data_IF_915873562413
#
_entry.id   IF_915873562413
#
_cell.length_a   1.000
_cell.length_b   1.000
_cell.length_c   1.000
_cell.angle_alpha   90.00
_cell.angle_beta   90.00
_cell.angle_gamma   90.00
#
_symmetry.space_group_name_H-M   'P 1'
#
loop_
_entity.id
_entity.type
_entity.pdbx_description
1 polymer ?
#
# COMPACT_ATOMS: atom_id res chain seq x y z
N UNK A 1 1.76 -35.85 71.51
CA UNK A 1 2.67 -34.84 71.92
C UNK A 1 3.33 -34.25 70.93
N UNK A 2 2.93 -32.48 71.00
CA UNK A 2 3.08 -31.74 69.87
C UNK A 2 4.27 -32.08 69.05
N UNK A 3 4.34 -31.45 67.41
CA UNK A 3 5.36 -30.28 67.15
C UNK A 3 5.08 -30.34 65.76
N UNK A 4 4.94 -29.60 64.90
CA UNK A 4 5.14 -28.31 64.36
C UNK A 4 6.36 -28.37 63.48
N UNK A 5 6.26 -27.81 62.16
CA UNK A 5 7.28 -26.57 61.16
C UNK A 5 6.98 -26.03 60.19
N UNK A 6 6.30 -24.59 60.23
CA UNK A 6 6.06 -24.10 59.25
C UNK A 6 7.94 -23.33 59.06
N UNK A 7 7.79 -22.85 57.24
CA UNK A 7 9.26 -22.25 57.24
C UNK A 7 8.95 -20.52 57.21
N UNK A 8 9.82 -20.02 58.05
CA UNK A 8 10.17 -18.43 57.83
C UNK A 8 10.44 -18.05 56.75
N UNK A 9 10.21 -16.55 56.54
CA UNK A 9 10.98 -15.30 55.91
C UNK A 9 11.95 -14.63 56.45
N UNK A 10 12.63 -14.03 55.62
CA UNK A 10 13.88 -12.94 56.32
C UNK A 10 13.61 -11.88 55.68
N UNK A 11 13.31 -10.74 55.99
CA UNK A 11 13.96 -9.40 56.39
C UNK A 11 14.21 -8.47 55.89
N UNK A 12 13.38 -7.21 55.75
CA UNK A 12 13.82 -5.75 56.11
C UNK A 12 15.36 -5.46 56.42
N UNK A 13 15.67 -4.06 56.31
CA UNK A 13 16.32 -3.29 56.86
C UNK A 13 15.54 -1.76 56.69
N UNK A 14 15.20 -1.08 57.51
CA UNK A 14 15.69 0.03 58.23
C UNK A 14 15.89 1.62 57.26
N UNK A 15 14.60 2.10 57.74
CA UNK A 15 13.98 3.93 57.92
C UNK A 15 15.39 4.92 58.32
N UNK A 16 16.00 5.97 57.40
CA UNK A 16 16.69 6.92 57.89
C UNK A 16 15.83 7.98 58.14
N UNK A 17 15.59 8.15 59.00
CA UNK A 17 14.67 9.63 59.08
C UNK A 17 15.53 10.61 59.29
N UNK A 18 15.44 12.13 58.64
CA UNK A 18 16.15 13.11 58.39
C UNK A 18 14.77 14.34 58.21
N UNK A 19 14.34 15.12 59.22
CA UNK A 19 14.13 16.37 59.47
C UNK A 19 14.98 17.38 58.77
N UNK A 20 14.70 18.64 58.54
CA UNK A 20 13.56 19.55 58.67
C UNK A 20 14.08 21.10 57.85
N UNK A 21 12.66 21.81 57.97
CA UNK A 21 12.73 22.90 57.78
C UNK A 21 12.64 24.08 56.16
N UNK A 22 12.25 24.49 55.23
CA UNK A 22 10.99 25.33 55.77
C UNK A 22 10.98 26.89 55.21
N UNK A 23 9.98 26.99 54.47
CA UNK A 23 9.51 28.92 53.91
C UNK A 23 8.48 28.31 53.53
N UNK A 24 7.34 28.21 53.54
CA UNK A 24 6.24 30.04 53.74
C UNK A 24 6.32 30.62 52.78
N UNK A 25 5.33 31.27 52.10
CA UNK A 25 4.81 32.27 50.84
C UNK A 25 3.74 32.32 50.57
N UNK A 26 3.14 32.12 50.62
CA UNK A 26 1.18 33.20 49.96
C UNK A 26 1.46 34.29 50.02
N UNK A 27 0.51 34.90 48.66
CA UNK A 27 -0.34 35.65 48.04
C UNK A 27 -0.84 35.73 46.49
N UNK A 28 -1.87 35.69 46.58
CA UNK A 28 -3.03 36.73 45.55
C UNK A 28 -2.82 36.86 43.88
N UNK A 29 -3.91 36.33 43.07
CA UNK A 29 -3.38 36.77 41.64
C UNK A 29 -4.07 38.00 41.43
N UNK A 30 -3.54 38.62 40.61
CA UNK A 30 -4.70 39.72 39.68
C UNK A 30 -5.42 39.21 38.74
N UNK A 31 -7.03 39.15 38.70
CA UNK A 31 -7.53 40.03 37.50
C UNK A 31 -6.90 41.19 36.95
N UNK A 32 -7.53 41.25 35.48
CA UNK A 32 -6.96 42.46 34.94
C UNK A 32 -7.70 41.90 33.27
N UNK A 33 -8.87 42.43 33.45
CA UNK A 33 -9.71 42.85 32.17
C UNK A 33 -9.18 44.29 31.84
N UNK A 34 -9.10 44.39 30.84
CA UNK A 34 -9.24 45.82 30.16
C UNK A 34 -8.65 45.32 28.11
N UNK A 35 -10.09 45.10 27.48
CA UNK A 35 -9.89 45.72 26.40
C UNK A 35 -10.92 46.78 26.38
N UNK A 36 -10.65 47.90 25.88
CA UNK A 36 -11.15 48.56 24.27
C UNK A 36 -10.54 49.19 23.39
N UNK A 37 -10.42 49.52 22.30
CA UNK A 37 -10.84 50.66 21.65
C UNK A 37 -10.42 50.77 20.04
N UNK A 38 -11.21 50.75 19.03
CA UNK A 38 -10.79 50.30 17.42
C UNK A 38 -10.13 51.60 16.56
N UNK A 39 -8.91 51.49 15.73
CA UNK A 39 -8.93 52.44 14.94
C UNK A 39 -9.14 52.18 13.55
N UNK A 40 -9.88 52.87 13.06
CA UNK A 40 -10.33 52.84 11.94
C UNK A 40 -9.54 53.71 10.71
N UNK A 41 -9.79 53.30 9.33
CA UNK A 41 -9.63 54.11 8.28
C UNK A 41 -8.16 53.77 7.60
N UNK A 42 -8.39 53.35 6.11
CA UNK A 42 -7.00 53.37 5.25
C UNK A 42 -7.50 52.86 3.57
N UNK A 43 -8.88 53.47 3.52
CA UNK A 43 -8.99 53.42 2.28
C UNK A 43 -8.09 54.19 1.21
N UNK A 44 -7.95 53.81 0.02
CA UNK A 44 -7.96 54.27 -1.32
C UNK A 44 -6.63 53.38 -2.19
N UNK A 45 -6.52 53.65 -3.44
CA UNK A 45 -7.38 53.74 -4.35
C UNK A 45 -6.81 53.31 -6.15
N UNK A 46 -7.20 52.79 -6.99
CA UNK A 46 -7.10 52.69 -7.99
C UNK A 46 -7.81 51.61 -9.04
N UNK A 47 -8.37 51.39 -9.81
CA UNK A 47 -8.94 52.05 -11.32
C UNK A 47 -7.88 51.31 -11.83
N UNK A 48 -8.05 50.72 -12.92
CA UNK A 48 -9.44 50.41 -14.13
C UNK A 48 -8.55 50.87 -15.63
N UNK A 49 -9.10 50.30 -16.55
CA UNK A 49 -9.11 49.94 -18.19
C UNK A 49 -8.05 48.89 -18.19
N UNK A 50 -8.48 48.20 -19.38
CA UNK A 50 -9.39 48.11 -20.79
C UNK A 50 -8.51 48.03 -21.90
N UNK A 51 -8.94 47.76 -23.28
CA UNK A 51 -8.59 47.46 -24.43
C UNK A 51 -8.11 46.01 -24.52
N UNK A 52 -8.56 45.56 -25.39
CA UNK A 52 -9.15 45.05 -27.30
C UNK A 52 -7.89 44.84 -27.83
N UNK A 53 -7.58 43.95 -29.01
CA UNK A 53 -7.40 43.68 -30.18
C UNK A 53 -6.47 43.36 -30.95
N UNK A 54 -6.46 42.58 -31.55
CA UNK A 54 -5.37 42.53 -32.95
C UNK A 54 -5.35 40.43 -33.28
N UNK A 55 -5.67 40.41 -34.34
CA UNK A 55 -5.94 39.89 -35.82
C UNK A 55 -4.58 39.76 -36.20
N UNK A 56 -4.99 38.14 -37.04
CA UNK A 56 -3.47 37.79 -37.39
C UNK A 56 -2.87 38.44 -38.78
N UNK A 57 -2.47 38.12 -40.03
CA UNK A 57 -3.52 37.10 -40.77
C UNK A 57 -2.73 35.75 -41.19
N UNK A 58 -2.71 35.02 -42.82
CA UNK A 58 -2.44 34.17 -43.33
C UNK A 58 -2.11 33.10 -43.82
N UNK A 59 -2.77 31.95 -44.48
CA UNK A 59 -3.28 31.74 -45.52
C UNK A 59 -2.27 31.00 -46.32
N UNK A 60 -2.58 30.16 -47.64
CA UNK A 60 -3.49 29.64 -47.85
C UNK A 60 -3.08 28.37 -49.18
N UNK A 61 -4.22 27.55 -49.31
CA UNK A 61 -4.74 27.02 -50.79
C UNK A 61 -4.87 25.18 -50.46
N UNK A 62 -5.65 24.48 -51.17
CA UNK A 62 -7.08 24.58 -52.03
C UNK A 62 -7.77 23.53 -52.81
N UNK A 63 -8.83 23.29 -52.80
CA UNK A 63 -9.84 22.70 -53.77
C UNK A 63 -9.18 22.02 -54.85
N UNK A 64 -10.33 21.43 -55.82
CA UNK A 64 -11.58 20.28 -55.18
C UNK A 64 -11.71 19.08 -56.39
N UNK A 65 -12.65 18.33 -56.52
CA UNK A 65 -13.91 18.02 -57.30
C UNK A 65 -13.21 16.18 -58.03
N UNK A 66 -14.70 15.72 -57.83
CA UNK A 66 -15.15 14.51 -59.02
C UNK A 66 -15.79 13.20 -58.33
N UNK A 67 -17.24 13.31 -58.29
CA UNK A 67 -18.28 13.28 -58.98
C UNK A 67 -18.23 11.68 -59.60
N UNK A 68 -19.84 11.31 -59.49
CA UNK A 68 -20.40 9.92 -59.85
C UNK A 68 -20.66 9.03 -60.72
N UNK A 69 -21.50 8.45 -61.40
CA UNK A 69 -22.42 7.30 -61.00
C UNK A 69 -22.31 5.95 -61.59
N UNK A 70 -23.13 5.06 -60.76
CA UNK A 70 -23.45 3.79 -61.80
C UNK A 70 -24.68 3.05 -61.06
N UNK A 71 -25.99 3.54 -61.77
CA UNK A 71 -27.04 2.10 -60.92
C UNK A 71 -27.37 1.37 -62.28
N UNK A 72 -28.24 0.28 -62.33
CA UNK A 72 -28.66 -0.48 -63.12
C UNK A 72 -29.88 -1.11 -62.32
N UNK A 73 -30.93 -1.68 -63.23
CA UNK A 73 -32.68 -1.83 -62.86
C UNK A 73 -33.09 -3.31 -63.90
N UNK A 74 -34.26 -3.89 -63.37
CA UNK A 74 -34.74 -4.99 -64.25
C UNK A 74 -34.19 -6.48 -64.50
N UNK A 75 -34.92 -7.15 -64.28
CA UNK A 75 -36.47 -7.80 -64.07
C UNK A 75 -36.46 -9.59 -63.83
N UNK A 76 -37.46 -10.27 -63.72
CA UNK A 76 -37.43 -11.52 -62.64
C UNK A 76 -37.63 -13.02 -63.47
N UNK A 77 -37.98 -13.87 -62.74
CA UNK A 77 -38.17 -15.00 -63.18
C UNK A 77 -39.95 -15.68 -62.31
N UNK A 78 -40.79 -16.11 -63.10
CA UNK A 78 -41.75 -16.87 -63.17
C UNK A 78 -42.20 -17.61 -61.98
N UNK A 79 -43.46 -17.46 -61.54
CA UNK A 79 -43.93 -18.54 -60.98
C UNK A 79 -43.56 -20.14 -61.79
N UNK A 80 -44.70 -21.43 -60.60
CA UNK A 80 -45.49 -22.11 -60.97
C UNK A 80 -45.84 -22.49 -59.90
N UNK A 81 -47.94 -22.85 -59.99
CA UNK A 81 -49.11 -22.89 -58.91
C UNK A 81 -48.45 -24.50 -58.33
N UNK A 82 -49.38 -24.20 -57.46
CA UNK A 82 -49.91 -25.57 -57.13
C UNK A 82 -50.99 -25.91 -55.94
N UNK A 83 -52.02 -26.08 -56.12
CA UNK A 83 -53.30 -25.92 -55.31
C UNK A 83 -53.40 -27.04 -54.20
N UNK A 84 -53.43 -26.23 -52.83
CA UNK A 84 -53.53 -27.07 -51.70
C UNK A 84 -54.77 -26.52 -51.06
N UNK A 85 -55.72 -26.49 -51.39
CA UNK A 85 -57.13 -26.63 -50.31
C UNK A 85 -56.96 -26.17 -48.86
N UNK A 86 -57.61 -24.96 -48.70
CA UNK A 86 -58.74 -24.76 -47.60
C UNK A 86 -58.78 -25.91 -46.28
N UNK A 87 -57.95 -25.68 -45.39
CA UNK A 87 -59.10 -26.18 -44.08
C UNK A 87 -58.88 -24.48 -43.15
N UNK A 88 -60.30 -23.71 -43.05
CA UNK A 88 -60.57 -23.20 -42.11
C UNK A 88 -61.00 -23.53 -40.69
N UNK A 89 -60.24 -23.32 -40.06
CA UNK A 89 -60.71 -23.46 -38.70
C UNK A 89 -60.36 -22.25 -37.95
N UNK A 90 -61.64 -21.27 -37.77
CA UNK A 90 -61.98 -20.21 -36.96
C UNK A 90 -61.65 -20.74 -35.30
N UNK A 91 -60.27 -20.14 -35.06
CA UNK A 91 -60.09 -20.11 -33.64
C UNK A 91 -59.69 -18.78 -32.54
N UNK A 92 -60.52 -17.58 -33.08
CA UNK A 92 -60.13 -16.34 -32.59
C UNK A 92 -60.50 -16.24 -30.61
N UNK A 93 -59.19 -17.21 -30.23
CA UNK A 93 -59.20 -16.57 -28.79
C UNK A 93 -57.89 -16.15 -28.30
N UNK A 94 -57.85 -14.84 -28.42
CA UNK A 94 -57.09 -14.20 -27.36
C UNK A 94 -56.01 -14.39 -26.86
N UNK A 95 -55.24 -13.99 -27.94
CA UNK A 95 -53.52 -13.81 -28.21
C UNK A 95 -53.12 -12.58 -27.05
N UNK A 96 -53.98 -11.48 -25.99
CA UNK A 96 -53.51 -10.96 -25.49
C UNK A 96 -53.00 -11.24 -23.69
N UNK A 97 -54.03 -12.47 -24.18
CA UNK A 97 -53.83 -12.05 -22.32
C UNK A 97 -52.64 -13.41 -22.08
N UNK A 98 -52.15 -14.27 -22.43
CA UNK A 98 -51.10 -15.06 -22.63
C UNK A 98 -49.60 -13.91 -22.82
N UNK A 99 -49.35 -13.27 -23.82
CA UNK A 99 -48.13 -12.21 -23.66
C UNK A 99 -48.26 -11.27 -22.44
N UNK A 100 -49.40 -11.08 -21.83
CA UNK A 100 -49.61 -9.64 -21.14
C UNK A 100 -49.02 -10.74 -19.44
N UNK A 101 -49.43 -12.32 -19.27
CA UNK A 101 -49.49 -13.15 -18.25
C UNK A 101 -47.56 -13.39 -18.20
N UNK A 102 -47.09 -13.71 -19.24
CA UNK A 102 -45.73 -13.74 -19.44
C UNK A 102 -44.57 -12.47 -19.26
N UNK A 103 -45.41 -11.30 -19.36
CA UNK A 103 -44.65 -10.00 -19.37
C UNK A 103 -44.38 -9.71 -17.73
N UNK A 104 -45.95 -10.24 -17.51
CA UNK A 104 -46.06 -9.68 -15.86
C UNK A 104 -45.19 -10.69 -14.94
N UNK A 105 -45.45 -11.79 -15.19
CA UNK A 105 -44.53 -12.91 -14.37
C UNK A 105 -42.43 -12.72 -14.61
N UNK A 106 -42.40 -11.86 -16.39
CA UNK A 106 -41.13 -11.56 -16.13
C UNK A 106 -40.91 -10.33 -15.10
N UNK A 107 -41.72 -9.20 -15.19
CA UNK A 107 -41.85 -7.95 -14.70
C UNK A 107 -42.23 -8.40 -13.28
N UNK A 108 -42.61 -9.72 -12.41
CA UNK A 108 -42.66 -10.18 -10.94
C UNK A 108 -41.15 -10.74 -10.54
N UNK A 109 -40.50 -11.58 -12.21
CA UNK A 109 -39.40 -12.05 -11.56
C UNK A 109 -38.12 -11.22 -11.56
N UNK A 110 -38.26 -9.48 -12.18
CA UNK A 110 -37.50 -8.83 -11.95
C UNK A 110 -37.67 -7.83 -10.68
N UNK A 111 -38.61 -7.71 -10.10
CA UNK A 111 -39.12 -7.33 -9.19
C UNK A 111 -38.54 -8.31 -7.35
N UNK A 112 -38.03 -9.51 -7.65
CA UNK A 112 -37.87 -10.20 -6.63
C UNK A 112 -36.66 -9.51 -6.48
N UNK A 113 -36.27 -8.70 -5.82
CA UNK A 113 -35.22 -7.30 -5.65
C UNK A 113 -34.05 -8.11 -5.23
N UNK A 114 -32.95 -8.04 -5.75
CA UNK A 114 -31.83 -8.00 -5.31
C UNK A 114 -31.47 -7.48 -3.78
N UNK A 115 -32.15 -7.95 -2.58
CA UNK A 115 -31.64 -7.96 -1.15
C UNK A 115 -30.19 -6.95 -1.34
N UNK A 116 -29.87 -5.86 -1.39
CA UNK A 116 -28.81 -5.69 -1.01
C UNK A 116 -27.80 -6.31 -0.49
N UNK A 117 -27.26 -7.59 -0.73
CA UNK A 117 -26.69 -8.03 0.22
C UNK A 117 -25.47 -7.57 1.36
N UNK A 118 -26.33 -7.55 2.37
CA UNK A 118 -25.10 -6.97 3.49
C UNK A 118 -24.20 -7.22 3.52
N UNK A 119 -23.39 -6.81 2.54
CA UNK A 119 -21.52 -7.24 2.27
C UNK A 119 -20.53 -6.60 3.41
N UNK A 120 -19.88 -7.11 3.97
CA UNK A 120 -18.75 -6.97 4.70
C UNK A 120 -18.65 -5.10 4.39
N UNK A 121 -18.18 -3.81 5.05
CA UNK A 121 -17.90 -3.09 4.99
C UNK A 121 -17.11 -2.34 6.62
N UNK A 122 -16.51 -0.84 6.10
CA UNK A 122 -15.82 -0.73 7.02
C UNK A 122 -16.87 1.03 7.40
N UNK A 123 -17.45 1.11 7.85
CA UNK A 123 -18.70 1.73 8.47
C UNK A 123 -17.74 3.60 8.76
N UNK A 124 -17.00 3.34 9.78
CA UNK A 124 -15.62 4.47 10.07
C UNK A 124 -14.57 3.89 10.53
N UNK A 125 -13.49 4.95 10.03
CA UNK A 125 -12.42 4.60 10.08
C UNK A 125 -11.58 6.03 10.40
N UNK A 126 -11.58 5.93 11.87
CA UNK A 126 -10.96 6.84 12.23
C UNK A 126 -9.30 7.11 12.95
N UNK A 127 -8.40 7.74 12.10
CA UNK A 127 -6.94 7.49 12.13
C UNK A 127 -6.77 8.69 12.99
N UNK A 128 -5.71 8.63 14.15
CA UNK A 128 -5.37 10.11 14.81
C UNK A 128 -3.65 9.33 14.77
N UNK A 129 -3.00 10.52 13.92
CA UNK A 129 -1.81 10.34 13.99
C UNK A 129 -0.57 11.29 14.36
N UNK A 130 -0.18 11.21 15.81
CA UNK A 130 0.78 11.92 16.57
C UNK A 130 1.71 12.00 15.96
N UNK A 131 2.52 13.30 15.40
CA UNK A 131 4.22 13.21 15.44
C UNK A 131 4.71 13.76 16.50
N UNK A 132 5.38 12.72 17.12
CA UNK A 132 6.33 13.64 18.38
C UNK A 132 7.83 13.83 17.95
N UNK A 133 7.82 14.41 18.91
CA UNK A 133 9.04 15.32 19.00
C UNK A 133 10.03 14.45 18.91
N UNK A 134 10.91 13.00 19.32
CA UNK A 134 11.22 11.97 19.21
C UNK A 134 11.20 11.58 17.51
N UNK A 135 10.67 12.01 16.86
CA UNK A 135 10.46 11.43 15.69
C UNK A 135 10.23 9.89 15.34
N UNK A 136 9.29 9.33 16.06
CA UNK A 136 8.35 8.30 16.16
C UNK A 136 6.90 8.96 15.58
N UNK A 137 6.10 8.44 14.67
CA UNK A 137 4.83 8.44 14.45
C UNK A 137 4.12 7.56 15.39
N UNK A 138 2.97 8.05 16.35
CA UNK A 138 2.53 7.44 17.12
C UNK A 138 0.82 7.20 16.25
N UNK A 139 0.51 6.28 15.95
CA UNK A 139 -0.99 5.78 15.41
C UNK A 139 -1.58 4.87 15.71
N UNK A 140 -2.87 5.52 16.29
CA UNK A 140 -4.20 5.23 16.80
C UNK A 140 -5.35 4.76 15.38
N UNK A 141 -5.88 3.92 15.08
CA UNK A 141 -7.05 3.51 14.42
C UNK A 141 -7.62 3.17 15.02
N UNK A 142 -9.02 3.89 15.05
CA UNK A 142 -10.46 3.21 15.50
C UNK A 142 -11.14 2.71 14.14
N UNK A 143 -11.54 1.66 14.53
CA UNK A 143 -12.25 0.91 13.03
C UNK A 143 -13.63 0.33 13.47
N UNK A 144 -15.09 1.37 12.85
CA UNK A 144 -16.04 0.52 12.92
C UNK A 144 -16.23 -0.77 11.61
N UNK A 145 -15.82 -2.12 12.01
CA UNK A 145 -15.89 -3.01 10.88
C UNK A 145 -17.51 -3.94 10.93
N UNK A 146 -18.52 -3.71 9.97
CA UNK A 146 -19.52 -4.51 9.87
C UNK A 146 -19.03 -5.45 9.30
N UNK A 147 -19.54 -6.95 9.92
CA UNK A 147 -18.97 -8.44 9.55
C UNK A 147 -20.25 -8.69 9.09
N UNK A 148 -21.13 -8.21 8.66
CA UNK A 148 -22.78 -8.61 8.01
C UNK A 148 -22.60 -10.10 8.84
N UNK A 149 -22.69 -11.18 8.03
CA UNK A 149 -23.71 -12.80 8.63
C UNK A 149 -22.33 -13.34 9.33
N UNK A 150 -21.05 -12.79 9.40
CA UNK A 150 -19.87 -13.14 10.67
C UNK A 150 -18.34 -13.37 9.58
N UNK A 151 -17.75 -13.01 10.51
CA UNK A 151 -16.41 -13.06 10.60
C UNK A 151 -15.32 -13.16 11.68
N UNK A 152 -14.35 -13.14 11.52
CA UNK A 152 -12.93 -13.45 12.83
C UNK A 152 -12.06 -12.67 12.68
N UNK A 153 -12.25 -11.35 13.27
CA UNK A 153 -11.58 -10.54 13.58
C UNK A 153 -11.04 -9.46 12.00
N UNK A 154 -10.23 -8.67 12.19
CA UNK A 154 -9.79 -8.05 11.06
C UNK A 154 -7.90 -8.39 10.82
N UNK A 155 -7.40 -7.80 9.37
CA UNK A 155 -6.74 -7.86 9.31
C UNK A 155 -5.98 -6.88 8.56
N UNK A 156 -5.27 -5.66 9.22
CA UNK A 156 -3.99 -4.65 9.00
C UNK A 156 -3.17 -5.01 7.92
N UNK A 157 -2.88 -4.50 6.98
CA UNK A 157 -1.63 -4.74 6.37
C UNK A 157 -1.12 -3.00 6.61
N UNK A 158 0.50 -2.98 6.79
CA UNK A 158 1.08 -2.38 6.76
C UNK A 158 2.58 -2.34 6.01
N UNK A 159 2.81 -1.28 4.81
CA UNK A 159 3.88 -1.50 4.19
C UNK A 159 5.28 -1.07 5.15
N UNK A 160 5.90 -2.28 5.87
CA UNK A 160 7.05 -1.87 6.65
C UNK A 160 8.27 -1.82 5.68
N UNK A 161 8.40 -2.00 4.16
CA UNK A 161 9.25 -1.72 3.33
C UNK A 161 8.62 -1.17 2.10
N UNK A 162 8.91 0.20 1.39
CA UNK A 162 8.72 0.43 0.84
C UNK A 162 10.15 1.05 -0.28
N UNK A 163 10.07 0.10 -1.33
CA UNK A 163 11.31 0.51 -1.99
C UNK A 163 12.48 -0.34 -1.17
N UNK A 164 13.15 0.22 -1.16
CA UNK A 164 14.39 -0.01 -0.02
C UNK A 164 14.27 0.67 1.60
N UNK A 165 13.52 1.66 1.09
CA UNK A 165 13.17 1.92 3.19
C UNK A 165 11.82 1.25 3.80
N UNK A 166 12.97 1.21 4.68
CA UNK A 166 12.52 0.36 5.94
C UNK A 166 11.78 1.28 6.80
N UNK A 167 10.99 0.85 7.65
CA UNK A 167 10.08 1.53 8.82
C UNK A 167 10.30 0.47 9.47
N UNK A 168 10.41 0.90 10.83
CA UNK A 168 10.17 -0.01 12.04
C UNK A 168 8.65 0.41 13.02
N UNK A 169 8.17 -1.06 13.02
CA UNK A 169 6.91 -1.15 13.43
C UNK A 169 6.85 -1.56 15.01
N UNK A 170 6.62 -0.94 15.94
CA UNK A 170 6.55 -1.46 17.62
C UNK A 170 5.39 -1.38 18.31
N UNK A 171 5.18 -1.75 19.75
CA UNK A 171 4.34 -1.78 21.06
C UNK A 171 2.85 -1.88 19.99
N UNK A 172 2.71 -2.75 19.14
CA UNK A 172 1.37 -2.73 18.77
C UNK A 172 0.43 -3.74 19.72
N UNK A 173 -0.51 -2.73 20.08
CA UNK A 173 -1.75 -3.46 20.86
C UNK A 173 -3.09 -3.03 19.94
N UNK A 174 -4.40 -3.90 20.63
CA UNK A 174 -5.75 -3.87 20.19
C UNK A 174 -6.34 -3.98 21.28
N UNK A 175 -7.50 -3.46 20.96
CA UNK A 175 -8.54 -3.19 22.10
C UNK A 175 -10.02 -3.38 21.21
N UNK A 176 -11.37 -3.86 22.11
CA UNK A 176 -12.42 -3.75 21.19
C UNK A 176 -13.29 -3.10 22.22
N UNK A 177 -13.97 -2.53 21.74
CA UNK A 177 -15.08 -1.61 23.09
C UNK A 177 -16.13 -2.87 22.94
N UNK A 178 -16.80 -3.31 21.73
CA UNK A 178 -17.38 -4.45 21.58
C UNK A 178 -17.70 -5.61 22.39
N UNK A 179 -16.13 -5.63 22.97
CA UNK A 179 -16.35 -7.03 23.58
C UNK A 179 -15.56 -8.30 22.00
N UNK A 180 -15.38 -7.79 21.08
CA UNK A 180 -14.83 -8.64 19.97
C UNK A 180 -13.74 -9.21 20.64
N UNK A 181 -13.33 -10.32 20.33
CA UNK A 181 -11.70 -10.61 20.09
C UNK A 181 -10.48 -9.88 19.72
N UNK A 182 -9.94 -9.12 20.37
CA UNK A 182 -8.74 -8.56 20.00
C UNK A 182 -7.69 -8.43 19.96
N UNK A 183 -7.05 -10.17 20.67
CA UNK A 183 -5.39 -10.29 20.48
C UNK A 183 -4.97 -9.89 19.06
N UNK A 184 -3.89 -9.39 19.38
CA UNK A 184 -3.18 -9.19 18.05
C UNK A 184 -2.30 -10.04 17.79
N UNK A 185 -2.08 -10.40 16.76
CA UNK A 185 -1.07 -11.28 16.34
C UNK A 185 -0.01 -10.66 14.97
N UNK A 186 1.26 -10.45 14.49
CA UNK A 186 1.87 -9.61 13.59
C UNK A 186 2.56 -10.91 12.96
N UNK A 187 2.53 -11.25 11.47
CA UNK A 187 3.71 -11.59 10.50
C UNK A 187 4.38 -10.84 9.80
N UNK A 188 4.84 -10.90 9.32
CA UNK A 188 5.68 -10.18 8.46
C UNK A 188 6.11 -11.26 7.25
N UNK A 189 5.71 -10.67 6.27
CA UNK A 189 4.79 -11.45 4.72
C UNK A 189 5.97 -10.30 3.81
N UNK A 190 6.52 -10.90 2.97
CA UNK A 190 7.14 -9.89 1.84
C UNK A 190 7.37 -8.43 1.99
N UNK A 191 6.99 -7.45 1.18
CA UNK A 191 6.89 -6.58 2.08
C UNK A 191 6.24 -5.54 3.17
N UNK A 192 5.15 -6.44 3.69
CA UNK A 192 3.95 -5.65 4.55
C UNK A 192 4.35 -6.39 5.77
N UNK A 193 3.97 -5.76 6.79
CA UNK A 193 3.42 -6.18 8.21
C UNK A 193 2.21 -6.37 8.20
N UNK A 194 1.65 -7.81 8.59
CA UNK A 194 0.49 -7.69 8.92
C UNK A 194 -0.38 -7.92 10.23
N UNK A 195 -0.86 -7.20 10.58
CA UNK A 195 -1.60 -6.81 12.03
C UNK A 195 -3.18 -7.78 11.81
N UNK A 196 -2.84 -8.88 12.61
CA UNK A 196 -4.40 -9.53 12.76
C UNK A 196 -4.98 -9.77 14.22
N UNK A 197 -5.98 -8.61 14.15
CA UNK A 197 -6.43 -8.07 15.48
C UNK A 197 -7.98 -8.85 15.86
N UNK A 198 -7.98 -10.10 16.70
CA UNK A 198 -8.88 -11.17 16.93
C UNK A 198 -8.91 -12.13 16.12
N UNK A 199 -7.95 -12.26 14.92
CA UNK A 199 -7.64 -13.06 13.97
C UNK A 199 -7.50 -14.97 15.07
N UNK A 200 -8.48 -15.57 14.58
CA UNK A 200 -8.26 -17.10 15.49
C UNK A 200 -9.14 -17.08 16.94
N UNK A 201 -9.85 -16.12 16.72
CA UNK A 201 -11.02 -15.96 17.80
C UNK A 201 -12.33 -16.98 17.87
N UNK A 202 -13.17 -16.19 18.65
CA UNK A 202 -14.60 -16.53 18.45
C UNK A 202 -15.18 -15.78 16.68
N UNK A 203 -16.06 -16.44 16.29
CA UNK A 203 -17.23 -15.90 15.15
C UNK A 203 -17.61 -14.25 15.70
N UNK A 204 -17.83 -13.31 15.28
CA UNK A 204 -18.54 -12.14 15.51
C UNK A 204 -19.33 -11.51 14.12
N UNK A 205 -20.84 -11.22 14.26
CA UNK A 205 -21.23 -10.73 13.48
C UNK A 205 -21.72 -9.03 13.82
N UNK A 206 -22.09 -8.34 12.73
CA UNK A 206 -22.74 -7.10 12.60
C UNK A 206 -21.86 -6.03 13.33
N UNK A 207 -21.68 -5.26 13.38
CA UNK A 207 -20.65 -4.14 13.58
C UNK A 207 -20.00 -4.49 15.16
N UNK A 208 -18.75 -4.39 14.88
CA UNK A 208 -17.52 -4.26 15.89
C UNK A 208 -17.01 -3.33 16.10
N UNK A 209 -16.57 -2.68 16.76
CA UNK A 209 -15.08 -1.42 17.02
C UNK A 209 -14.09 -1.97 17.76
N UNK A 210 -12.46 -2.05 17.00
CA UNK A 210 -11.71 -2.13 17.21
C UNK A 210 -10.98 -0.62 17.02
N UNK A 211 -9.85 -0.66 18.26
CA UNK A 211 -8.89 0.10 18.65
C UNK A 211 -7.12 -0.23 18.32
N UNK A 212 -6.55 -0.02 17.58
CA UNK A 212 -5.28 -0.70 17.28
C UNK A 212 -4.52 0.89 17.36
N UNK A 213 -3.27 0.31 17.90
CA UNK A 213 -2.14 1.42 18.51
C UNK A 213 -0.75 0.73 17.85
N UNK A 214 -0.06 1.77 17.49
CA UNK A 214 1.23 1.20 17.34
C UNK A 214 2.13 2.43 16.84
N UNK A 215 3.69 2.47 16.90
CA UNK A 215 4.50 3.23 16.92
C UNK A 215 5.58 2.76 15.82
N UNK A 216 5.41 4.42 14.71
CA UNK A 216 6.23 3.62 13.49
C UNK A 216 7.70 4.13 13.49
N UNK A 217 8.33 4.14 13.84
CA UNK A 217 9.71 4.33 14.01
C UNK A 217 10.07 4.60 12.26
N UNK A 218 11.04 5.97 12.61
CA UNK A 218 11.98 6.23 10.90
C UNK A 218 10.93 6.93 10.00
N UNK A 219 9.71 7.14 10.36
CA UNK A 219 8.74 7.85 9.56
C UNK A 219 9.12 8.89 8.76
N UNK A 220 9.95 9.79 9.55
CA UNK A 220 10.34 10.82 9.17
C UNK A 220 11.60 10.58 7.63
N UNK A 221 11.57 11.29 6.49
CA UNK A 221 12.65 11.99 5.57
C UNK A 221 13.17 13.30 5.84
N UNK A 222 14.48 13.45 6.57
CA UNK A 222 15.21 14.57 6.58
C UNK A 222 15.63 15.20 5.12
N UNK A 223 14.91 16.24 4.25
CA UNK A 223 15.40 17.18 3.55
C UNK A 223 16.31 17.98 3.62
N UNK A 224 16.76 18.93 2.63
CA UNK A 224 16.69 20.44 2.85
C UNK A 224 16.46 21.42 3.38
N UNK A 225 16.16 21.83 4.81
CA UNK A 225 15.31 22.33 5.44
C UNK A 225 14.41 22.37 6.26
N UNK A 226 13.52 20.62 6.18
CA UNK A 226 12.64 20.29 6.10
C UNK A 226 12.33 19.08 6.74
N UNK A 227 11.56 18.60 7.73
CA UNK A 227 11.97 17.22 7.44
C UNK A 227 10.08 16.46 7.01
N UNK A 228 10.48 15.66 6.42
CA UNK A 228 8.79 14.86 5.35
C UNK A 228 8.77 13.81 5.78
N UNK A 229 7.00 13.69 5.92
CA UNK A 229 6.33 12.61 6.92
C UNK A 229 5.53 12.41 4.66
N UNK A 230 5.62 11.12 4.45
CA UNK A 230 4.33 10.84 3.94
C UNK A 230 3.87 9.19 3.58
N UNK A 231 2.62 9.39 4.55
CA UNK A 231 2.42 8.05 4.92
C UNK A 231 0.75 7.72 4.80
N UNK A 232 0.56 6.67 4.31
CA UNK A 232 -0.65 5.94 4.02
C UNK A 232 -1.46 5.91 4.93
N UNK A 233 -2.07 7.15 5.39
CA UNK A 233 -2.98 6.82 6.98
C UNK A 233 -3.96 5.39 7.00
N UNK A 234 -4.59 5.65 5.72
CA UNK A 234 -5.60 4.21 5.00
C UNK A 234 -5.01 3.81 4.08
N UNK A 235 -4.53 2.55 4.35
CA UNK A 235 -3.66 1.76 3.00
C UNK A 235 -5.04 1.32 1.80
N UNK A 236 -4.50 1.01 0.79
CA UNK A 236 -4.98 0.48 -0.30
C UNK A 236 -5.39 -0.66 0.15
N UNK A 237 -5.68 -1.65 1.11
CA UNK A 237 -5.38 -3.03 1.69
C UNK A 237 -6.65 -4.10 2.24
N UNK A 238 -7.50 -2.59 2.13
CA UNK A 238 -8.92 -3.09 2.62
C UNK A 238 -9.59 -3.66 1.18
N UNK A 239 -10.38 -4.68 1.18
CA UNK A 239 -11.09 -5.93 0.46
C UNK A 239 -12.64 -5.43 0.63
N UNK A 240 -12.71 -4.68 1.19
CA UNK A 240 -14.06 -3.71 1.29
C UNK A 240 -14.05 -2.40 1.44
N UNK A 241 -15.32 -1.73 1.23
CA UNK A 241 -15.88 -0.55 1.27
C UNK A 241 -15.45 0.18 2.47
N UNK A 242 -15.23 1.82 2.90
CA UNK A 242 -15.16 2.53 3.85
C UNK A 242 -16.25 3.50 3.77
N UNK A 243 -17.11 3.53 4.42
CA UNK A 243 -17.98 4.70 4.31
C UNK A 243 -17.94 6.20 4.76
N UNK A 244 -17.55 6.31 6.05
CA UNK A 244 -16.54 7.54 6.47
C UNK A 244 -15.06 7.13 6.89
N UNK A 245 -14.56 8.23 6.29
CA UNK A 245 -12.97 7.99 6.92
C UNK A 245 -12.44 9.57 7.43
N UNK A 246 -11.91 9.68 8.51
CA UNK A 246 -11.38 10.62 9.31
C UNK A 246 -9.93 10.54 9.68
N UNK A 247 -9.30 11.41 9.40
CA UNK A 247 -7.49 11.50 9.46
C UNK A 247 -6.99 12.29 10.38
N UNK A 248 -6.95 12.85 11.34
CA UNK A 248 -6.27 13.69 12.58
C UNK A 248 -4.90 13.39 12.15
N UNK A 249 -4.26 14.73 12.21
CA UNK A 249 -3.00 15.19 12.20
C UNK A 249 -2.37 15.34 13.09
N UNK A 250 -1.59 15.33 14.06
CA UNK A 250 -1.08 16.39 15.42
C UNK A 250 0.36 16.31 15.38
N UNK A 251 1.07 17.71 15.51
CA UNK A 251 2.48 18.30 15.45
C UNK A 251 3.07 18.72 16.95
N UNK A 252 3.81 18.63 17.05
CA UNK A 252 4.85 18.88 18.12
C UNK A 252 4.91 20.65 17.87
N UNK A 253 4.49 21.16 16.51
CA UNK A 253 4.65 22.61 16.03
C UNK A 253 3.79 22.95 15.06
N UNK A 254 3.31 23.95 14.63
CA UNK A 254 2.59 24.28 14.13
C UNK A 254 2.36 23.23 12.85
N UNK A 255 1.32 23.06 12.59
CA UNK A 255 1.22 22.61 10.92
C UNK A 255 0.59 23.50 9.65
N UNK A 256 1.86 23.49 9.14
CA UNK A 256 1.52 24.77 7.51
C UNK A 256 1.43 23.87 6.34
N UNK A 257 2.17 23.05 5.76
CA UNK A 257 1.96 22.33 4.72
C UNK A 257 1.83 21.17 5.48
N UNK A 258 0.43 20.39 5.15
CA UNK A 258 -0.16 19.04 5.28
C UNK A 258 -1.34 18.89 3.98
N UNK A 259 -0.88 17.58 3.61
CA UNK A 259 -1.68 17.31 2.47
C UNK A 259 -2.28 16.36 2.43
N UNK A 260 -3.97 16.03 2.06
CA UNK A 260 -3.94 14.75 2.01
C UNK A 260 -4.78 14.53 0.83
N UNK A 261 -4.71 13.52 -0.21
CA UNK A 261 -5.07 12.65 -0.96
C UNK A 261 -5.82 11.20 -1.09
N UNK A 262 -7.14 11.07 -1.18
CA UNK A 262 -7.99 9.79 -1.38
C UNK A 262 -7.97 9.03 -2.96
N UNK A 263 -7.92 8.01 -2.70
CA UNK A 263 -8.32 7.20 -4.16
C UNK A 263 -7.01 6.33 -4.05
N UNK A 264 -7.73 5.52 -5.59
CA UNK A 264 -6.74 4.46 -6.20
C UNK A 264 -5.27 5.00 -6.20
N UNK A 265 -4.12 4.18 -5.56
CA UNK A 265 -2.33 5.39 -5.91
C UNK A 265 -2.05 4.84 -6.59
N UNK A 266 -2.65 3.73 -7.61
CA UNK A 266 -1.89 3.07 -8.77
C UNK A 266 -2.72 3.90 -9.93
N UNK A 267 -3.44 4.49 -9.98
CA UNK A 267 -4.58 5.59 -11.25
C UNK A 267 -3.91 6.86 -11.24
N UNK A 268 -2.79 6.97 -11.81
CA UNK A 268 -2.83 8.70 -12.20
C UNK A 268 -4.29 9.72 -12.26
N UNK A 269 -4.40 10.51 -11.45
CA UNK A 269 -5.76 11.48 -11.86
C UNK A 269 -7.06 10.72 -10.77
N UNK A 270 -6.65 10.00 -10.61
CA UNK A 270 -7.71 8.96 -9.76
C UNK A 270 -7.78 9.28 -8.21
N UNK A 271 -7.13 10.44 -7.76
CA UNK A 271 -7.19 10.63 -6.30
C UNK A 271 -7.48 11.97 -6.06
N UNK A 272 -8.20 12.51 -5.26
CA UNK A 272 -9.43 13.17 -4.81
C UNK A 272 -8.29 14.40 -4.02
N UNK A 273 -8.51 15.27 -3.46
CA UNK A 273 -7.87 16.19 -1.97
C UNK A 273 -9.10 16.06 -1.15
N UNK A 274 -8.75 15.78 0.10
CA UNK A 274 -9.36 15.16 1.48
C UNK A 274 -9.98 16.78 1.83
N UNK A 275 -11.07 16.82 2.13
CA UNK A 275 -11.71 17.98 3.00
C UNK A 275 -10.72 18.06 3.60
N UNK A 276 -10.65 19.44 4.12
CA UNK A 276 -9.33 19.80 4.95
C UNK A 276 -10.21 20.48 6.04
N UNK A 277 -10.55 20.46 7.37
CA UNK A 277 -10.53 21.46 8.71
C UNK A 277 -9.10 21.56 9.33
N UNK A 278 -9.45 22.62 10.02
CA UNK A 278 -8.16 23.41 11.34
C UNK A 278 -8.78 22.92 12.45
N UNK A 279 -7.94 22.43 13.10
CA UNK A 279 -8.40 22.33 14.67
C UNK A 279 -6.85 22.91 15.39
N UNK A 280 -7.17 24.08 15.56
CA UNK A 280 -6.35 24.87 16.27
C UNK A 280 -5.10 25.13 15.16
N UNK A 281 -3.94 25.10 16.60
CA UNK A 281 -2.82 25.48 15.58
C UNK A 281 -1.95 23.91 15.45
N UNK A 282 -2.14 22.70 16.30
CA UNK A 282 -1.57 21.81 15.84
C UNK A 282 -1.88 20.41 15.74
N UNK A 283 -3.28 20.78 15.12
CA UNK A 283 -4.30 19.98 14.44
C UNK A 283 -4.61 19.97 13.34
N UNK A 284 -5.32 19.24 12.38
CA UNK A 284 -5.63 19.52 10.93
C UNK A 284 -6.35 18.10 11.50
N UNK A 285 -7.92 18.04 10.72
CA UNK A 285 -8.79 16.91 10.40
C UNK A 285 -8.44 16.83 9.11
N UNK A 286 -8.90 15.54 7.87
CA UNK A 286 -9.06 15.47 6.79
C UNK A 286 -10.23 14.48 6.98
N UNK A 287 -11.43 14.42 6.38
CA UNK A 287 -12.27 13.86 5.91
C UNK A 287 -12.97 13.73 4.25
N UNK A 288 -12.81 12.10 4.27
CA UNK A 288 -13.36 11.34 3.23
C UNK A 288 -14.32 10.27 3.02
N UNK A 289 -15.17 10.58 1.95
CA UNK A 289 -16.16 10.01 2.54
C UNK A 289 -16.07 8.68 1.04
N UNK A 290 -16.63 7.97 1.30
CA UNK A 290 -16.80 6.84 -0.06
C UNK A 290 -15.91 5.99 -0.57
N UNK A 291 -15.15 5.41 0.19
CA UNK A 291 -13.73 4.86 -0.18
C UNK A 291 -14.22 3.82 -1.05
N UNK A 292 -14.19 3.43 -2.38
CA UNK A 292 -14.09 2.07 -2.86
C UNK A 292 -13.42 0.96 -2.14
N UNK A 293 -13.23 -0.48 -2.24
CA UNK A 293 -12.62 -1.79 -1.81
C UNK A 293 -11.12 -1.34 -2.69
N UNK A 294 -9.81 -0.92 -2.01
CA UNK A 294 -8.75 -1.13 -2.43
C UNK A 294 -8.94 0.54 -2.44
N UNK A 295 -9.66 1.48 -2.49
CA UNK A 295 -8.90 2.99 -2.20
C UNK A 295 -8.41 3.14 -1.17
N UNK A 296 -7.29 4.24 -0.91
CA UNK A 296 -6.37 4.62 0.73
C UNK A 296 -6.61 5.92 1.08
N UNK A 297 -6.27 6.69 1.92
CA UNK A 297 -6.25 7.72 2.13
C UNK A 297 -4.66 8.21 2.55
N UNK A 298 -3.79 9.28 1.60
CA UNK A 298 -2.08 8.78 1.82
C UNK A 298 -2.62 10.41 2.56
N UNK A 299 -1.32 10.93 3.23
CA UNK A 299 -1.03 12.27 3.67
C UNK A 299 0.53 12.64 3.94
N UNK A 300 0.64 13.93 3.90
CA UNK A 300 1.89 14.18 3.30
C UNK A 300 1.98 15.46 4.33
N UNK A 301 3.59 15.35 5.36
CA UNK A 301 3.42 16.74 6.12
C UNK A 301 4.91 17.26 6.36
N UNK A 302 5.10 18.44 5.96
CA UNK A 302 6.37 19.12 5.94
C UNK A 302 6.32 19.62 7.39
N UNK A 303 7.59 19.48 8.24
CA UNK A 303 7.77 20.03 9.33
C UNK A 303 9.15 21.08 9.42
N UNK A 304 9.31 21.92 9.78
CA UNK A 304 9.90 22.66 9.98
C UNK A 304 11.51 22.32 10.20
N UNK A 305 12.95 22.06 9.96
CA UNK A 305 14.24 21.80 10.42
C UNK A 305 14.26 21.78 12.08
N UNK A 306 14.26 20.24 12.89
CA UNK A 306 14.40 20.18 14.15
C UNK A 306 13.08 20.55 15.06
N UNK A 307 12.09 20.08 13.90
CA UNK A 307 10.69 20.13 14.94
C UNK A 307 10.66 18.77 15.48
N UNK A 308 11.41 18.10 14.43
CA UNK A 308 11.13 16.49 15.18
C UNK A 308 12.84 15.77 15.45
N UNK A 309 12.98 15.05 16.39
CA UNK A 309 14.56 14.88 16.76
C UNK A 309 14.13 13.28 15.60
N UNK A 310 14.07 13.03 14.74
CA UNK A 310 13.94 11.87 13.59
C UNK A 310 15.81 10.87 13.80
N UNK A 311 15.38 10.34 14.19
CA UNK A 311 16.39 9.03 13.95
C UNK A 311 16.77 8.97 11.98
N UNK A 312 17.90 8.53 11.82
CA UNK A 312 17.60 8.53 10.27
C UNK A 312 17.45 7.42 9.18
N UNK A 313 16.59 7.70 8.17
CA UNK A 313 16.43 6.54 7.85
C UNK A 313 17.14 5.47 7.62
N UNK A 314 16.67 4.12 7.12
CA UNK A 314 17.10 3.16 7.18
C UNK A 314 16.79 2.50 5.98
N UNK A 315 17.65 2.06 5.33
CA UNK A 315 17.24 1.34 3.75
C UNK A 315 17.42 0.05 3.89
N UNK A 316 16.57 -1.09 3.61
CA UNK A 316 16.85 -2.52 3.46
C UNK A 316 18.15 -2.52 2.57
N UNK A 317 18.97 -3.10 2.44
CA UNK A 317 19.93 -3.60 2.11
C UNK A 317 19.46 -4.44 0.04
N UNK A 318 19.55 -3.52 -1.01
CA UNK A 318 20.09 -5.19 -1.97
C UNK A 318 21.12 -4.33 -2.17
N UNK A 319 22.04 -4.10 -1.77
CA UNK A 319 23.61 -3.25 -2.71
C UNK A 319 24.58 -4.50 -2.85
N UNK A 320 24.90 -4.17 -4.27
CA UNK A 320 26.18 -4.63 -4.72
C UNK A 320 27.53 -4.68 -3.74
N UNK A 321 27.06 -5.34 -3.14
CA UNK A 321 28.59 -5.62 -2.34
C UNK A 321 29.64 -6.03 -2.67
N UNK A 322 30.09 -7.08 -4.18
CA UNK A 322 31.18 -7.47 -5.24
C UNK A 322 31.84 -6.28 -5.04
N UNK A 323 33.17 -6.03 -4.44
CA UNK A 323 34.02 -5.59 -4.65
C UNK A 323 34.68 -5.35 -6.25
N UNK A 324 35.20 -4.45 -6.71
CA UNK A 324 36.36 -4.97 -7.82
C UNK A 324 36.37 -6.26 -8.29
N UNK A 325 36.92 -7.09 -7.31
CA UNK A 325 37.71 -7.89 -7.35
C UNK A 325 36.51 -9.28 -7.65
N UNK A 326 35.74 -9.57 -7.08
CA UNK A 326 34.24 -9.83 -7.41
C UNK A 326 33.78 -9.99 -9.17
N UNK A 327 33.82 -8.87 -9.33
CA UNK A 327 33.01 -8.34 -10.68
C UNK A 327 34.19 -8.80 -11.43
N UNK A 328 34.94 -8.40 -11.26
CA UNK A 328 36.02 -8.68 -12.29
C UNK A 328 36.01 -10.15 -12.73
N UNK A 329 36.24 -11.42 -12.00
CA UNK A 329 35.81 -12.05 -11.72
C UNK A 329 34.83 -12.84 -12.36
N UNK A 330 33.62 -12.57 -12.17
CA UNK A 330 32.54 -12.86 -13.08
C UNK A 330 32.81 -12.34 -14.40
N UNK A 331 33.09 -11.27 -14.67
CA UNK A 331 33.35 -10.92 -15.83
C UNK A 331 33.95 -11.42 -16.84
N UNK A 332 35.29 -11.98 -15.79
CA UNK A 332 36.20 -13.30 -17.00
C UNK A 332 35.86 -14.23 -16.77
N UNK A 333 34.86 -14.57 -15.85
CA UNK A 333 34.36 -16.43 -16.31
C UNK A 333 33.40 -16.19 -17.63
N UNK A 334 32.26 -15.07 -17.40
CA UNK A 334 31.85 -14.71 -18.71
C UNK A 334 32.20 -14.40 -20.25
N UNK A 335 33.31 -13.95 -19.94
CA UNK A 335 33.88 -13.61 -21.34
C UNK A 335 35.03 -14.72 -22.00
N UNK A 336 35.30 -15.98 -21.09
CA UNK A 336 36.02 -16.83 -21.31
C UNK A 336 35.14 -17.98 -22.19
N UNK A 337 34.23 -18.07 -21.63
CA UNK A 337 32.97 -18.70 -22.16
C UNK A 337 32.60 -18.00 -23.05
N UNK A 338 32.24 -16.94 -23.61
CA UNK A 338 32.23 -16.07 -24.96
C UNK A 338 33.18 -16.13 -26.02
N UNK A 339 34.40 -16.01 -25.85
CA UNK A 339 35.96 -16.76 -26.40
C UNK A 339 36.21 -17.99 -26.75
N UNK A 340 35.71 -19.34 -26.20
CA UNK A 340 35.88 -20.65 -25.96
C UNK A 340 34.47 -21.31 -26.73
N UNK A 341 33.21 -20.46 -26.68
CA UNK A 341 31.90 -20.74 -27.51
C UNK A 341 32.22 -20.99 -28.66
N UNK A 342 32.89 -20.27 -30.31
CA UNK A 342 33.15 -20.26 -31.26
C UNK A 342 34.28 -21.86 -31.40
N UNK A 343 35.09 -21.86 -30.61
CA UNK A 343 36.18 -22.97 -31.00
C UNK A 343 35.43 -24.22 -30.62
N UNK A 344 34.54 -24.24 -29.62
CA UNK A 344 33.83 -25.55 -28.90
C UNK A 344 32.88 -25.81 -29.76
N UNK A 345 32.50 -25.15 -30.71
CA UNK A 345 31.77 -25.84 -32.50
C UNK A 345 32.65 -26.17 -33.59
N UNK A 346 33.83 -26.29 -33.17
CA UNK A 346 34.87 -27.45 -34.10
C UNK A 346 35.33 -29.23 -33.71
N UNK A 347 35.36 -29.76 -34.61
CA UNK A 347 35.04 -31.05 -34.36
C UNK A 347 36.53 -31.10 -33.61
N UNK A 348 36.37 -31.87 -32.44
CA UNK A 348 37.87 -31.94 -31.43
C UNK A 348 38.08 -33.72 -31.20
N UNK A 349 39.15 -34.35 -31.57
CA UNK A 349 40.04 -35.34 -31.16
C UNK A 349 39.86 -35.87 -30.48
N UNK A 350 40.08 -34.68 -29.12
CA UNK A 350 40.06 -35.50 -27.50
C UNK A 350 39.56 -35.20 -26.84
N UNK A 351 38.58 -35.53 -25.96
CA UNK A 351 38.04 -34.63 -24.58
C UNK A 351 39.75 -34.23 -23.73
N UNK A 352 39.29 -32.51 -23.63
CA UNK A 352 40.34 -31.30 -22.84
C UNK A 352 39.94 -31.89 -21.61
N UNK A 353 38.84 -32.34 -21.25
CA UNK A 353 38.22 -31.76 -19.68
C UNK A 353 38.07 -33.62 -19.48
N UNK A 354 38.00 -33.54 -17.76
CA UNK A 354 37.16 -34.49 -17.05
C UNK A 354 35.97 -34.82 -17.24
N UNK A 355 35.23 -36.12 -17.27
CA UNK A 355 34.19 -36.13 -17.20
C UNK A 355 33.50 -35.16 -15.61
N UNK A 356 32.89 -34.72 -15.95
CA UNK A 356 31.62 -34.30 -14.47
C UNK A 356 32.73 -32.77 -14.10
N UNK A 357 33.74 -32.44 -14.41
CA UNK A 357 34.33 -31.15 -14.03
C UNK A 357 33.37 -29.69 -14.36
N UNK A 358 32.36 -30.08 -15.49
CA UNK A 358 31.35 -28.99 -15.45
C UNK A 358 30.42 -29.25 -14.34
N UNK A 359 29.84 -30.01 -14.29
CA UNK A 359 28.92 -30.39 -13.07
C UNK A 359 29.13 -30.09 -11.61
N UNK A 360 30.31 -30.30 -11.13
CA UNK A 360 31.15 -29.97 -10.19
C UNK A 360 31.10 -28.43 -10.27
N UNK A 361 31.79 -28.05 -11.00
CA UNK A 361 31.41 -26.49 -10.92
C UNK A 361 30.06 -25.33 -10.72
N UNK A 362 29.39 -26.43 -11.08
CA UNK A 362 27.62 -26.06 -11.07
C UNK A 362 27.20 -25.93 -10.02
N UNK A 363 27.57 -27.46 -9.12
CA UNK A 363 27.48 -27.61 -7.94
C UNK A 363 27.99 -27.00 -7.07
N UNK A 364 29.48 -26.76 -6.74
CA UNK A 364 29.85 -25.46 -6.18
C UNK A 364 29.26 -23.92 -6.16
N UNK A 365 29.45 -23.62 -7.19
CA UNK A 365 28.38 -22.49 -7.49
C UNK A 365 27.27 -21.73 -6.70
N UNK A 366 26.73 -23.35 -6.83
CA UNK A 366 25.15 -23.23 -6.59
C UNK A 366 25.23 -23.05 -5.14
N UNK A 367 26.40 -24.18 -4.39
CA UNK A 367 26.82 -24.00 -2.59
C UNK A 367 27.14 -22.73 -1.91
N UNK A 368 27.51 -22.24 -3.27
CA UNK A 368 28.47 -20.51 -2.74
C UNK A 368 27.39 -19.36 -2.65
N UNK A 369 26.17 -19.39 -3.60
CA UNK A 369 25.44 -18.49 -3.37
C UNK A 369 24.52 -19.06 -2.43
N UNK A 370 23.98 -20.33 -2.15
CA UNK A 370 23.32 -20.69 -1.56
C UNK A 370 23.23 -20.49 -0.09
N UNK A 371 24.89 -20.72 0.52
CA UNK A 371 25.38 -20.22 1.78
C UNK A 371 25.51 -18.67 1.57
N UNK A 372 25.63 -18.01 1.06
CA UNK A 372 26.33 -16.69 1.42
C UNK A 372 24.65 -16.22 1.22
N UNK A 373 23.67 -16.51 0.68
CA UNK A 373 22.24 -16.46 1.29
C UNK A 373 21.58 -16.89 2.65
N UNK A 374 22.05 -17.94 2.89
CA UNK A 374 21.64 -18.50 3.90
C UNK A 374 22.11 -17.44 5.39
N UNK A 375 23.30 -17.11 5.15
CA UNK A 375 23.91 -16.61 6.20
C UNK A 375 23.38 -15.01 6.21
N UNK A 376 23.19 -14.78 5.23
CA UNK A 376 22.24 -12.76 5.08
C UNK A 376 20.66 -13.16 5.89
N UNK A 377 20.09 -14.45 5.30
CA UNK A 377 18.99 -14.58 5.65
C UNK A 377 18.90 -14.95 7.23
N UNK A 378 19.83 -15.47 7.85
CA UNK A 378 19.65 -15.51 8.96
C UNK A 378 20.24 -14.86 10.35
N UNK A 379 20.99 -13.59 9.32
CA UNK A 379 21.73 -12.29 10.39
C UNK A 379 20.48 -11.30 9.95
N UNK A 380 19.67 -10.51 8.71
CA UNK A 380 18.83 -10.44 8.88
C UNK A 380 17.45 -10.45 7.88
N UNK A 381 17.08 -11.38 7.75
CA UNK A 381 15.39 -12.36 7.47
C UNK A 381 15.89 -12.26 5.89
N UNK A 382 14.91 -12.83 5.16
CA UNK A 382 14.59 -13.11 4.08
C UNK A 382 15.31 -12.45 2.78
N UNK A 383 15.16 -10.74 3.30
CA UNK A 383 15.62 -10.17 2.15
C UNK A 383 16.24 -9.02 2.71
N UNK A 384 17.45 -9.60 3.24
CA UNK A 384 19.09 -9.40 3.76
C UNK A 384 20.10 -9.63 2.76
N UNK A 385 19.72 -10.45 1.96
CA UNK A 385 20.78 -10.99 0.71
C UNK A 385 21.04 -9.66 -0.27
N UNK A 386 22.62 -10.11 -0.54
CA UNK A 386 23.41 -9.30 -0.66
C UNK A 386 23.98 -9.92 -2.26
N UNK A 387 24.55 -9.22 -3.19
CA UNK A 387 25.27 -9.73 -4.20
C UNK A 387 26.73 -9.38 -4.06
N UNK A 388 27.37 -10.03 -2.57
CA UNK A 388 28.91 -10.15 -2.10
C UNK A 388 29.76 -10.85 -3.16
N UNK A 389 30.88 -10.35 -3.07
CA UNK A 389 32.12 -11.57 -3.46
C UNK A 389 31.87 -12.69 -3.95
N UNK A 390 31.41 -13.36 -2.65
CA UNK A 390 31.30 -14.89 -2.59
C UNK A 390 29.43 -15.50 -3.69
N UNK A 391 28.53 -14.61 -3.24
CA UNK A 391 27.91 -14.76 -4.23
C UNK A 391 28.36 -14.20 -5.46
N UNK A 392 29.28 -13.21 -6.35
CA UNK A 392 29.69 -13.34 -7.84
C UNK A 392 30.91 -14.33 -7.84
N UNK A 393 31.72 -14.75 -7.23
CA UNK A 393 32.35 -16.20 -7.40
C UNK A 393 31.31 -17.26 -7.16
N UNK A 394 30.39 -17.41 -6.63
CA UNK A 394 29.76 -17.98 -6.78
C UNK A 394 29.06 -18.51 -8.48
N UNK A 395 28.32 -17.36 -8.86
CA UNK A 395 27.90 -17.06 -10.35
C UNK A 395 28.86 -17.44 -11.30
N UNK A 396 30.41 -17.02 -10.95
CA UNK A 396 31.86 -17.43 -11.78
C UNK A 396 31.40 -18.95 -12.25
N UNK A 397 31.35 -19.39 -11.02
CA UNK A 397 31.46 -20.91 -11.11
C UNK A 397 30.24 -21.56 -11.83
N UNK A 398 28.91 -21.02 -11.88
CA UNK A 398 28.16 -21.60 -12.36
C UNK A 398 28.36 -21.12 -14.00
N UNK A 399 28.58 -19.93 -14.00
CA UNK A 399 28.81 -19.66 -15.50
C UNK A 399 29.87 -20.48 -16.54
N UNK A 400 30.74 -20.83 -15.54
CA UNK A 400 32.14 -21.47 -16.43
C UNK A 400 31.80 -22.81 -16.30
N UNK A 401 31.06 -23.25 -15.46
CA UNK A 401 30.92 -24.88 -15.46
C UNK A 401 29.73 -25.16 -16.44
N UNK A 402 28.59 -24.12 -16.52
CA UNK A 402 27.59 -24.49 -17.54
C UNK A 402 28.47 -24.42 -18.86
N UNK A 403 28.99 -23.67 -19.10
CA UNK A 403 30.07 -23.63 -20.50
C UNK A 403 30.70 -24.55 -20.87
N UNK A 404 30.81 -25.57 -19.59
CA UNK A 404 31.95 -26.59 -20.13
C UNK A 404 30.93 -27.84 -20.08
N UNK A 405 29.74 -27.92 -19.65
CA UNK A 405 28.79 -29.08 -20.10
C UNK A 405 28.55 -28.72 -21.49
N UNK A 406 28.17 -26.97 -21.64
CA UNK A 406 27.39 -26.98 -22.93
C UNK A 406 28.11 -27.59 -23.85
N UNK A 407 29.48 -27.02 -23.99
CA UNK A 407 30.64 -27.67 -24.85
C UNK A 407 31.11 -29.23 -25.04
N UNK A 408 30.60 -30.16 -24.32
CA UNK A 408 30.49 -31.38 -24.26
C UNK A 408 29.39 -32.09 -24.83
N UNK A 409 28.46 -31.27 -24.72
CA UNK A 409 26.99 -31.87 -25.35
C UNK A 409 27.18 -31.57 -26.79
N UNK A 410 27.73 -30.56 -27.36
CA UNK A 410 28.21 -29.67 -29.21
C UNK A 410 29.03 -30.69 -29.34
N UNK A 411 30.16 -31.06 -28.67
CA UNK A 411 31.10 -32.41 -29.03
C UNK A 411 30.62 -33.52 -29.14
N UNK A 412 29.47 -34.19 -28.74
CA UNK A 412 29.04 -35.07 -28.65
C UNK A 412 27.53 -35.57 -30.03
N UNK A 413 27.59 -33.87 -30.46
CA UNK A 413 26.32 -34.06 -31.15
C UNK A 413 27.14 -33.56 -33.06
#
# INVERSE_FOLDING_TARGET
MSASREPRAPREPSRRRGEERGRTGALGPPTGRETPVPSRDGRAHGAARGLEGREGPGGTRGLPNGASPGGIRALPPRAPGGDATMLDVGGRVRGPAIGAGVLLLALLVMAAGADPAVRERIQTYDVVLTLRADGVLHVRETITYDFADGGRGIVRRLRYRDGDRLYGVRDVRASSSTGAPSRVRTTKLGHDLRIGVGTGGREVRGRQAYVLEYDVLRAFTPREGFDELVWDAIESGWDVPIAHAVVRVEGPVRLRDVRCRAGAPDTPGASVVCARDQDGRYAIDFTQNGLAAGEGVRVAVRLPDRAVAAPPPEYARPHWAGTWRGTVLLAFAVGAVGAVAPAARRPRTRPAVEPGSGAGLVAAGALLILGDAADDVLAGGPWAFSLGDPCLAGLALLTAGAGIVFAHRVGEA
#
